data_IF_860736383123
#
_entry.id   IF_860736383123
#
_cell.length_a   1.000
_cell.length_b   1.000
_cell.length_c   1.000
_cell.angle_alpha   90.00
_cell.angle_beta   90.00
_cell.angle_gamma   90.00
#
_symmetry.space_group_name_H-M   'P 1'
#
loop_
_entity.id
_entity.type
_entity.pdbx_description
1 polymer ?
#
# COMPACT_ATOMS: atom_id res chain seq x y z
N UNK A 1 19.20 -4.69 3.08
CA UNK A 1 18.21 -5.51 2.65
C UNK A 1 16.93 -5.48 4.10
N UNK A 2 17.38 -6.04 4.83
CA UNK A 2 16.76 -6.40 6.39
C UNK A 2 16.02 -5.40 6.56
N UNK A 3 16.69 -3.74 6.71
CA UNK A 3 16.49 -2.67 7.57
C UNK A 3 15.41 -1.60 6.58
N UNK A 4 15.14 -2.04 4.90
CA UNK A 4 14.70 -1.73 4.14
C UNK A 4 12.86 -2.16 4.63
N UNK A 5 13.19 -3.74 4.23
CA UNK A 5 12.11 -4.37 4.95
C UNK A 5 11.05 -4.05 6.13
N UNK A 6 11.57 -3.87 6.91
CA UNK A 6 11.89 -3.92 8.26
C UNK A 6 11.03 -1.94 8.66
N UNK A 7 11.34 -0.81 7.79
CA UNK A 7 10.91 0.39 7.90
C UNK A 7 10.05 0.52 6.99
N UNK A 8 9.66 -0.15 5.68
CA UNK A 8 8.51 -0.35 4.75
C UNK A 8 7.49 -0.99 5.11
N UNK A 9 7.43 -1.58 6.67
CA UNK A 9 6.33 -1.61 7.62
C UNK A 9 5.70 -0.58 7.98
N UNK A 10 6.26 0.57 7.91
CA UNK A 10 5.50 1.65 8.41
C UNK A 10 4.04 2.60 8.02
N UNK A 11 4.38 2.41 6.63
CA UNK A 11 3.11 3.25 6.05
C UNK A 11 1.88 2.35 6.52
N UNK A 12 2.02 1.00 6.50
CA UNK A 12 0.99 -0.08 6.93
C UNK A 12 -0.02 0.70 8.71
N UNK A 13 0.74 1.20 9.19
CA UNK A 13 0.26 1.81 10.46
C UNK A 13 -0.63 3.34 10.36
N UNK A 14 -0.73 3.92 9.11
CA UNK A 14 -1.60 4.85 9.22
C UNK A 14 -2.72 4.36 8.87
N UNK A 15 -3.04 2.98 8.25
CA UNK A 15 -4.39 3.60 8.20
C UNK A 15 -5.54 2.66 9.68
N UNK A 16 -5.00 1.88 10.73
CA UNK A 16 -5.66 1.83 11.56
C UNK A 16 -5.34 2.99 12.68
N UNK A 17 -4.10 3.56 12.52
CA UNK A 17 -4.33 4.78 13.09
C UNK A 17 -5.79 6.23 12.53
N UNK A 18 -5.90 5.97 11.30
CA UNK A 18 -6.74 7.39 10.33
C UNK A 18 -8.07 6.22 11.05
N UNK A 19 -8.33 5.00 11.31
CA UNK A 19 -9.36 4.40 11.72
C UNK A 19 -9.87 4.47 13.02
N UNK A 20 -9.00 4.35 13.98
CA UNK A 20 -9.22 4.98 15.55
C UNK A 20 -9.50 6.29 15.91
N UNK A 21 -8.41 7.46 15.34
CA UNK A 21 -8.62 8.71 15.98
C UNK A 21 -9.43 9.52 14.72
N UNK A 22 -10.40 8.55 13.72
CA UNK A 22 -11.65 9.64 13.07
C UNK A 22 -12.99 9.35 14.00
N UNK A 23 -13.47 10.78 13.98
CA UNK A 23 -15.01 10.11 14.20
C UNK A 23 -16.14 9.16 13.49
N UNK A 24 -17.09 8.64 14.19
CA UNK A 24 -17.28 7.09 13.70
C UNK A 24 -17.97 7.10 12.39
N UNK A 25 -18.65 8.38 12.00
CA UNK A 25 -19.58 8.45 10.71
C UNK A 25 -18.00 8.70 9.65
N UNK A 26 -17.24 9.23 10.11
CA UNK A 26 -15.87 9.65 8.79
C UNK A 26 -14.72 8.42 8.89
N UNK A 27 -14.92 7.61 9.56
CA UNK A 27 -13.66 5.99 10.21
C UNK A 27 -13.49 5.81 8.38
N UNK A 28 -14.53 5.34 7.51
CA UNK A 28 -14.78 4.47 6.55
C UNK A 28 -14.04 5.47 5.52
N UNK A 29 -14.36 6.82 5.53
CA UNK A 29 -14.06 7.96 4.28
C UNK A 29 -12.25 7.93 4.71
N UNK A 30 -11.98 8.11 5.85
CA UNK A 30 -10.58 8.51 6.39
C UNK A 30 -9.78 7.47 6.25
N UNK A 31 -10.38 6.21 6.40
CA UNK A 31 -9.35 4.77 6.19
C UNK A 31 -9.34 4.88 4.47
N UNK A 32 -10.63 4.85 3.91
CA UNK A 32 -10.67 5.14 2.23
C UNK A 32 -9.67 6.00 1.64
N UNK A 33 -9.39 7.33 2.22
CA UNK A 33 -8.53 8.16 1.96
C UNK A 33 -7.00 7.85 1.88
N UNK A 34 -6.16 7.32 3.02
CA UNK A 34 -5.33 6.85 3.32
C UNK A 34 -5.10 5.68 2.41
N UNK A 35 -6.11 4.47 2.43
CA UNK A 35 -5.42 3.47 1.78
C UNK A 35 -5.02 4.00 -0.41
N UNK A 36 -6.01 4.80 -0.40
CA UNK A 36 -5.89 5.29 -1.96
C UNK A 36 -4.74 6.27 -1.88
N UNK A 37 -4.74 6.88 -1.40
CA UNK A 37 -3.03 7.53 -1.31
C UNK A 37 -2.02 6.83 -1.33
N UNK A 38 -1.43 5.61 -0.18
CA UNK A 38 -0.96 4.60 -0.53
C UNK A 38 -0.92 3.42 -1.80
N UNK A 39 -2.03 3.16 -2.24
CA UNK A 39 -2.14 2.90 -3.44
C UNK A 39 -1.44 3.78 -4.32
N UNK A 40 -2.13 4.89 -4.70
CA UNK A 40 -1.04 5.95 -5.58
C UNK A 40 -0.25 6.17 -5.42
N UNK A 41 0.70 6.12 -4.14
CA UNK A 41 2.06 6.08 -3.88
C UNK A 41 2.87 5.04 -4.47
N UNK A 42 2.48 3.97 -3.92
CA UNK A 42 3.15 2.53 -4.66
C UNK A 42 3.10 2.54 -6.23
N UNK A 43 1.78 2.91 -7.26
CA UNK A 43 2.46 3.42 -8.39
C UNK A 43 3.02 4.84 -9.03
N UNK A 44 2.67 5.82 -8.59
CA UNK A 44 3.40 6.62 -8.53
C UNK A 44 5.05 7.21 -8.06
N UNK A 45 5.41 5.83 -7.62
CA UNK A 45 6.75 5.91 -7.31
C UNK A 45 7.27 4.73 -8.24
N UNK A 46 6.85 4.28 -8.85
CA UNK A 46 7.49 3.65 -10.21
C UNK A 46 7.10 4.55 -11.16
N UNK A 47 6.48 5.16 -11.66
CA UNK A 47 6.79 6.14 -12.52
C UNK A 47 8.05 7.11 -12.62
N UNK A 48 8.07 7.56 -11.48
CA UNK A 48 8.96 8.61 -10.97
C UNK A 48 10.31 8.08 -11.08
N UNK A 49 10.41 6.87 -10.55
CA UNK A 49 12.07 6.20 -10.24
C UNK A 49 12.24 5.61 -11.72
N UNK A 50 11.33 5.24 -12.57
CA UNK A 50 11.63 4.68 -14.11
C UNK A 50 12.56 6.10 -14.62
N UNK A 51 11.95 7.37 -14.73
CA UNK A 51 12.28 8.94 -15.43
C UNK A 51 13.58 8.98 -14.65
N UNK A 52 13.64 9.30 -13.73
CA UNK A 52 14.59 9.43 -12.60
C UNK A 52 15.91 8.37 -12.97
N UNK A 53 15.53 7.26 -12.55
CA UNK A 53 16.46 6.16 -13.10
C UNK A 53 17.03 6.63 -14.07
N UNK A 54 16.38 6.75 -15.47
CA UNK A 54 16.97 6.92 -16.49
C UNK A 54 17.81 8.42 -16.67
N UNK A 55 17.54 9.23 -16.25
CA UNK A 55 17.56 10.72 -16.45
C UNK A 55 19.12 10.81 -15.97
N UNK A 56 18.92 10.44 -13.92
CA UNK A 56 20.02 10.62 -13.17
C UNK A 56 20.71 9.70 -12.96
N UNK A 57 20.16 8.21 -12.91
CA UNK A 57 20.61 7.22 -12.43
C UNK A 57 20.46 6.32 -11.32
N UNK A 58 20.39 5.97 -10.85
CA UNK A 58 19.75 4.52 -9.53
C UNK A 58 20.28 5.57 -8.59
N UNK A 59 21.95 5.44 -8.51
CA UNK A 59 22.13 6.30 -7.06
C UNK A 59 21.54 7.67 -6.82
N UNK A 60 21.30 8.58 -7.39
CA UNK A 60 20.96 9.53 -7.24
C UNK A 60 19.05 9.83 -6.85
N UNK A 61 18.46 8.74 -7.95
CA UNK A 61 17.24 8.14 -7.45
C UNK A 61 16.88 8.01 -6.02
N UNK A 62 18.18 6.48 -5.10
CA UNK A 62 17.93 6.64 -3.76
C UNK A 62 17.99 8.10 -2.90
N UNK A 63 19.05 8.59 -3.41
CA UNK A 63 19.46 9.84 -2.64
C UNK A 63 18.16 10.96 -2.36
N UNK A 64 17.33 10.71 -3.67
CA UNK A 64 16.29 11.81 -3.44
C UNK A 64 15.51 11.04 -2.34
N UNK A 65 15.12 9.54 -3.21
CA UNK A 65 13.77 8.75 -2.09
C UNK A 65 14.31 9.38 -0.53
N UNK A 66 15.67 9.17 -0.34
CA UNK A 66 15.80 9.48 1.06
C UNK A 66 15.88 10.65 1.57
N UNK A 67 16.01 11.74 0.99
CA UNK A 67 15.74 13.51 1.29
C UNK A 67 14.39 13.45 1.74
N UNK A 68 13.09 12.61 0.60
CA UNK A 68 11.95 12.39 0.65
C UNK A 68 11.18 11.82 2.02
N UNK A 69 11.93 10.98 2.33
CA UNK A 69 11.78 10.13 3.41
C UNK A 69 12.10 10.85 4.97
N UNK A 70 13.02 11.68 4.17
CA UNK A 70 13.55 12.47 5.53
C UNK A 70 12.66 13.76 5.99
N UNK A 71 12.05 14.21 4.85
CA UNK A 71 10.91 15.46 5.29
C UNK A 71 9.46 14.98 5.56
N UNK A 72 8.93 13.47 4.99
CA UNK A 72 8.01 12.70 5.72
C UNK A 72 8.25 12.18 6.70
N UNK A 73 9.42 12.07 7.48
CA UNK A 73 9.13 11.45 8.80
C UNK A 73 8.80 13.09 9.50
N UNK A 74 10.06 14.09 8.92
CA UNK A 74 9.56 15.42 9.69
C UNK A 74 8.41 15.59 10.09
N UNK A 75 7.45 15.77 8.87
CA UNK A 75 5.82 15.81 8.65
C UNK A 75 5.04 15.29 9.77
N UNK A 76 5.66 13.70 10.03
CA UNK A 76 4.71 12.61 10.69
C UNK A 76 5.28 13.08 11.94
N UNK A 77 6.39 13.53 12.60
CA UNK A 77 6.52 13.64 14.09
C UNK A 77 5.75 15.28 14.61
N UNK A 78 5.56 15.79 13.20
CA UNK A 78 4.94 17.34 13.29
C UNK A 78 3.15 17.19 13.51
N UNK A 79 2.86 16.07 12.81
CA UNK A 79 1.73 16.66 13.06
C UNK A 79 0.57 15.01 13.38
N UNK A 80 1.24 13.65 13.48
CA UNK A 80 0.34 12.61 14.45
C UNK A 80 0.73 12.92 16.08
N UNK A 81 -0.24 13.34 16.82
CA UNK A 81 -0.24 13.27 18.29
C UNK A 81 0.66 11.95 18.68
N UNK A 82 1.02 12.26 19.98
CA UNK A 82 1.46 11.49 20.88
C UNK A 82 0.31 10.13 21.01
N UNK A 83 0.63 8.90 20.85
CA UNK A 83 -0.52 7.79 20.72
C UNK A 83 -0.16 7.21 21.98
N UNK A 84 -1.79 7.13 22.99
CA UNK A 84 -1.09 5.92 24.01
C UNK A 84 -1.38 4.30 23.90
N UNK A 85 -0.81 4.32 24.88
CA UNK A 85 -0.39 2.80 24.79
C UNK A 85 -1.61 1.93 25.01
N UNK A 86 -2.83 1.49 23.83
CA UNK A 86 -4.08 0.99 24.37
C UNK A 86 -4.06 -0.67 24.77
N UNK A 87 -2.66 -1.43 24.50
CA UNK A 87 -2.43 -2.45 24.83
C UNK A 87 -1.81 -2.71 26.00
N UNK A 88 -2.03 -3.62 26.98
CA UNK A 88 -0.83 -4.13 27.88
C UNK A 88 -0.34 -4.92 28.25
N UNK A 89 -1.42 -6.04 27.33
CA UNK A 89 -0.54 -7.42 27.19
C UNK A 89 0.73 -7.86 26.46
N UNK A 90 1.45 -8.71 26.65
CA UNK A 90 2.87 -9.25 25.99
C UNK A 90 2.07 -9.45 24.83
N UNK A 91 3.57 -8.87 24.05
CA UNK A 91 4.12 -9.09 22.74
C UNK A 91 3.39 -10.89 21.98
N UNK A 92 3.50 -11.67 22.89
CA UNK A 92 3.31 -13.03 22.67
C UNK A 92 1.78 -13.51 22.28
N UNK A 93 1.03 -12.46 23.61
CA UNK A 93 -0.37 -12.95 23.28
C UNK A 93 -0.54 -12.17 22.72
N UNK A 94 -0.36 -10.89 21.87
CA UNK A 94 -0.78 -10.10 20.67
C UNK A 94 -0.50 -10.97 19.56
N UNK A 95 0.49 -11.82 19.44
CA UNK A 95 0.43 -13.10 17.77
C UNK A 95 -0.31 -14.10 18.18
N UNK A 96 -0.74 -14.55 19.06
CA UNK A 96 -1.48 -15.76 19.56
C UNK A 96 -3.39 -15.30 18.90
N UNK A 97 -3.50 -13.88 19.63
CA UNK A 97 -4.38 -13.04 19.42
C UNK A 97 -5.07 -13.00 18.03
N UNK A 98 -3.89 -12.87 16.91
CA UNK A 98 -3.81 -12.43 15.34
C UNK A 98 -4.18 -14.08 14.87
N UNK A 99 -3.63 -15.19 15.36
CA UNK A 99 -3.55 -16.63 15.05
C UNK A 99 -5.31 -17.20 15.13
N UNK A 100 -5.97 -16.74 16.55
CA UNK A 100 -6.92 -16.75 16.84
C UNK A 100 -8.01 -16.62 16.32
N UNK A 101 -8.27 -15.18 16.03
CA UNK A 101 -8.89 -14.40 14.95
C UNK A 101 -8.92 -15.17 13.87
N UNK A 102 -7.73 -15.46 12.99
CA UNK A 102 -7.34 -15.99 11.59
C UNK A 102 -8.12 -17.34 11.68
N UNK A 103 -8.31 -18.29 12.91
CA UNK A 103 -8.55 -19.75 12.98
C UNK A 103 -10.55 -19.54 13.39
N UNK A 104 -10.74 -18.80 13.90
CA UNK A 104 -11.64 -18.88 14.91
C UNK A 104 -13.01 -18.20 13.08
N UNK A 105 -12.32 -17.13 13.00
CA UNK A 105 -13.58 -16.10 12.14
C UNK A 105 -13.15 -16.92 10.61
N UNK A 106 -13.86 -17.53 10.08
CA UNK A 106 -14.26 -17.88 8.76
C UNK A 106 -14.24 -16.99 7.52
N UNK A 107 -15.11 -15.86 8.33
CA UNK A 107 -15.18 -14.63 6.65
C UNK A 107 -13.59 -14.30 7.12
N UNK A 108 -13.16 -13.46 8.17
CA UNK A 108 -11.76 -12.87 8.26
C UNK A 108 -10.74 -13.67 7.52
N UNK A 109 -10.59 -14.92 7.44
CA UNK A 109 -9.79 -16.33 6.63
C UNK A 109 -9.97 -16.15 5.04
N UNK A 110 -11.61 -15.92 4.44
CA UNK A 110 -11.53 -15.54 3.95
C UNK A 110 -10.96 -14.51 2.74
N UNK A 111 -11.12 -13.31 3.63
CA UNK A 111 -11.15 -12.33 3.19
C UNK A 111 -9.52 -11.93 2.78
N UNK A 112 -8.40 -12.46 4.19
CA UNK A 112 -7.29 -12.62 4.62
C UNK A 112 -6.31 -13.11 3.01
N UNK A 113 -6.93 -14.30 2.50
CA UNK A 113 -6.54 -15.52 1.75
C UNK A 113 -6.90 -14.96 0.47
N UNK A 114 -8.39 -14.24 0.25
CA UNK A 114 -8.53 -13.47 -1.31
C UNK A 114 -7.63 -12.20 -1.35
N UNK A 115 -7.45 -11.44 -0.36
CA UNK A 115 -5.93 -10.44 -0.32
C UNK A 115 -4.75 -10.89 -0.79
N UNK A 116 -4.62 -12.31 0.01
CA UNK A 116 -2.83 -12.79 -0.20
C UNK A 116 -2.76 -13.41 -1.72
N UNK A 117 -3.64 -13.54 -2.69
CA UNK A 117 -3.60 -13.81 -4.03
C UNK A 117 -3.78 -12.62 -4.84
N UNK A 118 -4.89 -12.20 -4.28
CA UNK A 118 -5.09 -10.67 -5.33
C UNK A 118 -3.71 -9.62 -5.34
N UNK A 119 -2.82 -9.62 -4.00
CA UNK A 119 -1.88 -8.90 -3.55
C UNK A 119 -0.55 -9.62 -4.75
N UNK A 120 -0.39 -11.55 -4.14
CA UNK A 120 0.57 -12.36 -4.83
C UNK A 120 0.29 -12.21 -6.49
N UNK A 121 -0.85 -11.68 -7.00
CA UNK A 121 -0.72 -12.03 -8.17
C UNK A 121 -0.64 -10.26 -9.06
N UNK A 122 -0.80 -9.74 -8.70
CA UNK A 122 -0.47 -8.61 -8.74
C UNK A 122 1.26 -8.29 -8.87
N UNK A 123 2.23 -8.67 -7.86
CA UNK A 123 3.34 -8.85 -7.07
C UNK A 123 3.80 -9.87 -8.50
N UNK A 124 3.29 -10.47 -8.90
CA UNK A 124 3.92 -11.66 -10.04
C UNK A 124 3.96 -10.98 -11.35
N UNK A 125 3.02 -10.22 -11.51
CA UNK A 125 2.90 -9.44 -13.22
C UNK A 125 3.49 -8.51 -13.00
N UNK A 126 3.84 -7.62 -11.89
CA UNK A 126 4.89 -6.52 -12.37
C UNK A 126 6.56 -7.02 -11.78
N UNK A 127 6.47 -8.08 -11.29
CA UNK A 127 8.15 -8.84 -11.76
C UNK A 127 7.88 -9.63 -12.61
N UNK A 128 7.22 -10.33 -13.41
CA UNK A 128 7.69 -10.37 -14.39
C UNK A 128 7.55 -9.63 -16.05
N UNK A 129 6.89 -8.14 -15.89
CA UNK A 129 6.81 -7.60 -16.84
C UNK A 129 8.15 -6.19 -16.81
N UNK A 130 8.90 -6.37 -15.83
CA UNK A 130 10.15 -5.72 -15.89
C UNK A 130 11.18 -6.78 -16.42
N UNK A 131 11.27 -7.87 -16.54
CA UNK A 131 11.76 -8.99 -16.95
C UNK A 131 11.65 -9.32 -18.53
N UNK A 132 10.28 -9.50 -18.64
CA UNK A 132 9.84 -9.39 -19.92
C UNK A 132 10.03 -8.40 -21.00
N UNK A 133 9.63 -6.91 -20.70
CA UNK A 133 10.34 -5.78 -21.15
C UNK A 133 11.85 -5.39 -22.06
N UNK A 134 12.71 -5.88 -21.06
CA UNK A 134 13.90 -6.04 -20.60
C UNK A 134 14.58 -7.18 -22.12
N UNK A 135 13.54 -8.15 -22.50
CA UNK A 135 14.14 -8.95 -23.52
C UNK A 135 14.02 -8.63 -24.81
N UNK A 136 14.00 -8.98 -25.66
CA UNK A 136 13.97 -8.82 -26.93
C UNK A 136 12.19 -9.42 -27.06
N UNK A 137 11.51 -9.09 -28.50
CA UNK A 137 12.19 -7.49 -29.24
C UNK A 137 11.92 -5.76 -28.62
N UNK A 138 11.48 -6.23 -27.50
CA UNK A 138 11.26 -4.67 -26.89
C UNK A 138 12.68 -4.07 -26.63
N UNK A 139 13.50 -4.68 -25.96
CA UNK A 139 14.49 -4.14 -25.64
C UNK A 139 14.57 -2.46 -24.55
N UNK A 140 13.35 -2.38 -23.53
CA UNK A 140 12.50 -1.45 -23.22
C UNK A 140 13.24 -1.52 -21.63
N UNK A 141 13.47 0.12 -21.60
CA UNK A 141 14.38 0.56 -20.35
C UNK A 141 13.41 0.79 -19.14
N UNK A 142 13.83 1.13 -18.02
CA UNK A 142 13.01 1.41 -16.64
C UNK A 142 11.83 2.53 -17.03
N UNK A 143 11.93 3.27 -17.82
CA UNK A 143 10.77 3.95 -18.14
C UNK A 143 9.67 3.23 -19.12
N UNK A 144 9.61 2.44 -19.93
CA UNK A 144 8.26 1.90 -20.48
C UNK A 144 7.45 1.14 -19.21
N UNK A 145 8.87 0.58 -18.46
CA UNK A 145 7.60 0.02 -16.98
C UNK A 145 7.14 0.75 -16.04
N UNK A 146 7.75 2.13 -15.96
CA UNK A 146 7.25 3.48 -15.74
C UNK A 146 5.71 4.28 -15.94
N UNK A 147 6.14 3.69 -17.41
CA UNK A 147 4.71 4.37 -17.70
C UNK A 147 3.30 3.63 -17.92
N UNK A 148 3.96 1.94 -18.14
CA UNK A 148 2.77 1.16 -17.82
C UNK A 148 1.96 1.24 -16.11
N UNK A 149 3.04 1.72 -15.20
CA UNK A 149 2.12 2.02 -14.28
C UNK A 149 1.71 3.22 -14.16
N UNK A 150 1.98 4.41 -14.58
CA UNK A 150 0.63 5.45 -15.14
C UNK A 150 -0.67 4.62 -15.36
N UNK A 151 -0.78 3.65 -16.16
CA UNK A 151 -2.24 3.10 -16.52
C UNK A 151 -2.86 2.34 -15.09
N UNK A 152 -1.75 2.06 -14.37
CA UNK A 152 -2.14 1.16 -12.57
C UNK A 152 -3.05 2.19 -11.77
N UNK A 153 -2.58 3.46 -12.16
CA UNK A 153 -2.98 5.05 -11.20
C UNK A 153 -4.29 5.46 -11.64
N UNK A 154 -4.76 5.15 -12.64
CA UNK A 154 -6.23 5.27 -13.07
C UNK A 154 -7.08 3.90 -12.53
N UNK A 155 -6.52 2.89 -12.45
CA UNK A 155 -7.32 1.69 -11.49
C UNK A 155 -7.23 2.08 -9.84
N UNK A 156 -6.05 2.54 -9.60
CA UNK A 156 -6.21 3.32 -8.06
C UNK A 156 -7.18 3.74 -7.80
N UNK A 157 -7.34 5.31 -8.79
CA UNK A 157 -8.41 6.19 -8.50
C UNK A 157 -9.42 5.97 -8.71
N UNK A 158 -9.79 4.96 -9.45
CA UNK A 158 -11.40 4.26 -9.46
C UNK A 158 -11.60 3.41 -8.36
N UNK A 159 -10.47 3.13 -7.86
CA UNK A 159 -10.94 1.78 -6.51
C UNK A 159 -11.17 3.16 -5.22
N UNK A 160 -11.13 4.23 -5.48
CA UNK A 160 -11.32 5.49 -4.23
C UNK A 160 -12.75 5.44 -4.56
N UNK A 161 -13.62 5.71 -5.59
CA UNK A 161 -14.57 5.76 -5.94
C UNK A 161 -15.64 4.48 -5.46
N UNK A 162 -15.27 3.02 -5.28
CA UNK A 162 -15.56 2.14 -4.82
C UNK A 162 -16.09 2.18 -3.29
N UNK A 163 -15.64 3.25 -2.97
CA UNK A 163 -15.95 3.38 -1.04
C UNK A 163 -17.11 4.00 -1.10
N UNK A 164 -17.18 4.52 -1.59
CA UNK A 164 -18.44 5.47 -1.81
C UNK A 164 -19.79 4.45 -2.37
N UNK A 165 -19.68 3.58 -2.97
CA UNK A 165 -20.77 2.98 -4.02
C UNK A 165 -21.05 1.55 -2.52
N UNK A 166 -19.90 1.71 -1.51
CA UNK A 166 -19.95 0.54 -0.46
C UNK A 166 -21.70 0.75 0.49
N UNK A 167 -21.93 2.29 0.96
CA UNK A 167 -22.91 2.31 1.56
C UNK A 167 -24.04 1.78 0.54
N UNK A 168 -24.41 1.93 -0.14
CA UNK A 168 -25.21 2.24 -1.83
C UNK A 168 -25.92 0.68 -2.09
N UNK A 169 -24.63 -0.55 -2.08
CA UNK A 169 -25.02 -1.69 -2.61
C UNK A 169 -24.67 -2.88 -1.74
N UNK A 170 -23.74 -2.08 -0.36
CA UNK A 170 -23.36 -3.51 0.66
C UNK A 170 -22.16 -4.43 -0.12
N UNK A 171 -21.71 -4.58 1.11
CA UNK A 171 -19.95 -5.48 0.85
C UNK A 171 -19.81 -6.64 0.40
N UNK A 172 -21.64 -7.47 0.64
CA UNK A 172 -21.79 -8.39 0.35
C UNK A 172 -21.43 -8.75 -1.79
N UNK A 173 -22.40 -7.54 -1.57
CA UNK A 173 -22.16 -7.80 -3.23
C UNK A 173 -21.12 -6.99 -4.06
N UNK A 174 -20.65 -5.99 -3.98
CA UNK A 174 -19.37 -5.63 -4.31
C UNK A 174 -18.22 -6.60 -4.15
N UNK A 175 -18.18 -7.71 -3.29
CA UNK A 175 -16.92 -8.37 -3.10
C UNK A 175 -17.22 -9.76 -3.88
N UNK A 176 -18.36 -9.57 -5.07
CA UNK A 176 -18.90 -10.78 -6.07
C UNK A 176 -18.45 -10.35 -7.56
N UNK A 177 -18.07 -9.47 -7.68
CA UNK A 177 -17.52 -8.94 -8.85
C UNK A 177 -16.03 -7.79 -8.17
#
# INVERSE_FOLDING_TARGET
>A
SLFLGACSVIPQFFIPIAGQYSAPKNKSRNMGIVLSGLLTGILASRVISGYVGDWLGWREMFLIAAVVMLICMALTLKIIPEMKRNYIGSYKGLMVTVFEIFAYHPRIRLYSIRAAFGFGSMMAIWSCLAFHLAQAPFFSGSEMVGTLGACGIAGALAASGIGKLVPRYGIRKLSLY
#
